data_IF_020639366786
#
_entry.id   IF_020639366786
#
_cell.length_a   1.000
_cell.length_b   1.000
_cell.length_c   1.000
_cell.angle_alpha   90.00
_cell.angle_beta   90.00
_cell.angle_gamma   90.00
#
_symmetry.space_group_name_H-M   'P 1'
#
loop_
_entity.id
_entity.type
_entity.pdbx_description
1 polymer ?
#
# COMPACT_ATOMS: atom_id res chain seq x y z
N UNK A 1 -9.56 0.10 -11.63
CA UNK A 1 -9.55 -1.16 -12.02
C UNK A 1 -11.36 -1.43 -13.07
N UNK A 2 -11.22 -1.35 -14.01
CA UNK A 2 -12.24 -1.05 -14.93
C UNK A 2 -13.22 -2.42 -15.04
N UNK A 3 -12.73 -3.85 -14.44
CA UNK A 3 -13.53 -5.09 -14.73
C UNK A 3 -14.01 -5.74 -13.38
N UNK A 4 -14.54 -4.14 -12.76
CA UNK A 4 -15.11 -4.46 -11.18
C UNK A 4 -14.86 -5.90 -10.02
N UNK A 5 -13.73 -6.30 -10.20
CA UNK A 5 -12.62 -7.31 -9.54
C UNK A 5 -12.66 -6.03 -7.88
N UNK A 6 -13.01 -6.89 -6.96
CA UNK A 6 -12.63 -6.92 -5.35
C UNK A 6 -10.90 -6.79 -5.40
N UNK A 7 -10.46 -5.87 -4.40
CA UNK A 7 -9.34 -5.64 -4.25
C UNK A 7 -8.97 -5.40 -2.50
N UNK A 8 -7.67 -6.06 -2.28
CA UNK A 8 -7.61 -5.52 -0.62
C UNK A 8 -6.14 -4.33 -1.11
N UNK A 9 -6.80 -3.27 -0.84
CA UNK A 9 -5.51 -1.98 -0.33
C UNK A 9 -4.98 -2.10 0.63
N UNK A 10 -3.79 -1.61 1.00
CA UNK A 10 -2.52 -1.82 2.19
C UNK A 10 -2.14 -0.13 2.16
N UNK A 11 -2.44 0.87 2.48
CA UNK A 11 -1.72 2.15 3.25
C UNK A 11 -0.81 2.02 4.04
N UNK A 12 0.17 2.23 3.70
CA UNK A 12 1.46 2.27 4.09
C UNK A 12 1.56 3.65 4.71
N UNK A 13 2.01 3.33 5.85
CA UNK A 13 2.86 4.78 7.28
C UNK A 13 2.98 6.01 5.91
N UNK A 14 2.42 7.10 6.43
CA UNK A 14 2.77 8.24 6.36
C UNK A 14 4.08 8.68 6.04
N UNK A 15 4.87 9.33 5.16
CA UNK A 15 6.76 9.40 5.70
C UNK A 15 7.64 8.48 5.98
N UNK A 16 6.68 7.16 5.66
CA UNK A 16 7.74 6.10 5.60
C UNK A 16 8.80 5.99 5.63
N UNK A 17 10.37 5.15 6.20
CA UNK A 17 11.33 5.70 5.51
C UNK A 17 11.79 4.81 4.04
N UNK A 18 11.15 4.34 3.39
CA UNK A 18 10.60 3.88 1.86
C UNK A 18 11.88 4.70 1.26
N UNK A 19 12.91 3.93 1.03
CA UNK A 19 13.63 4.73 0.12
C UNK A 19 13.64 5.90 -1.16
N UNK A 20 13.98 7.08 -1.60
CA UNK A 20 13.72 8.05 -2.54
C UNK A 20 12.44 6.99 -3.36
N UNK A 21 11.76 7.86 -4.47
CA UNK A 21 10.40 7.10 -5.49
C UNK A 21 11.17 6.23 -6.35
N UNK A 22 12.50 6.14 -7.05
CA UNK A 22 13.37 5.15 -7.67
C UNK A 22 13.10 3.65 -6.86
N UNK A 23 13.25 3.50 -5.53
CA UNK A 23 13.80 2.47 -4.90
C UNK A 23 12.31 2.08 -4.49
N UNK A 24 11.61 2.51 -4.08
CA UNK A 24 9.91 2.17 -3.96
C UNK A 24 9.38 1.52 -5.33
N UNK A 25 9.48 2.42 -6.50
CA UNK A 25 9.12 1.61 -7.90
C UNK A 25 9.70 0.10 -8.27
N UNK A 26 11.10 0.35 -8.43
CA UNK A 26 12.02 -0.51 -8.25
C UNK A 26 11.50 -1.92 -7.46
N UNK A 27 11.25 -1.62 -6.33
CA UNK A 27 11.01 -3.14 -5.14
C UNK A 27 9.81 -3.17 -5.59
N UNK A 28 8.85 -2.45 -5.67
CA UNK A 28 6.97 -2.95 -6.06
C UNK A 28 6.91 -3.60 -7.16
N UNK A 29 7.69 -3.02 -8.18
CA UNK A 29 7.77 -3.89 -9.73
C UNK A 29 8.31 -5.25 -9.89
N UNK A 30 9.08 -5.25 -8.71
CA UNK A 30 10.05 -6.70 -8.25
C UNK A 30 8.82 -7.49 -7.76
N UNK A 31 8.55 -7.07 -6.79
CA UNK A 31 6.97 -7.55 -6.29
C UNK A 31 5.79 -8.00 -6.94
N UNK A 32 5.52 -7.20 -7.96
CA UNK A 32 4.47 -7.28 -9.11
C UNK A 32 4.75 -8.55 -9.80
N UNK A 33 5.98 -8.73 -10.57
CA UNK A 33 6.55 -9.89 -11.14
C UNK A 33 6.64 -11.01 -10.07
N UNK A 34 6.41 -11.11 -9.75
CA UNK A 34 6.30 -12.44 -8.94
C UNK A 34 4.90 -12.90 -9.01
N UNK A 35 4.85 -14.16 -9.66
CA UNK A 35 3.74 -14.55 -9.54
C UNK A 35 4.04 -16.37 -9.63
N UNK A 36 3.24 -16.54 -8.19
CA UNK A 36 3.56 -18.22 -8.07
C UNK A 36 1.74 -18.56 -6.88
N UNK A 37 1.50 -19.61 -6.94
CA UNK A 37 0.20 -19.98 -6.41
C UNK A 37 -0.08 -19.54 -5.01
N UNK A 38 1.42 -19.90 -4.27
CA UNK A 38 1.30 -19.48 -2.67
C UNK A 38 1.92 -18.05 -2.58
N UNK A 39 2.12 -17.03 -3.41
CA UNK A 39 2.20 -15.60 -3.38
C UNK A 39 1.20 -15.07 -3.59
N UNK A 40 0.68 -14.27 -2.53
CA UNK A 40 -0.55 -13.00 -2.99
C UNK A 40 -0.35 -12.10 -4.15
N UNK A 41 -0.76 -11.91 -5.17
CA UNK A 41 -0.67 -11.11 -6.14
C UNK A 41 -0.57 -9.62 -5.88
N UNK A 42 0.11 -9.12 -5.92
CA UNK A 42 0.32 -7.78 -5.81
C UNK A 42 -0.30 -6.80 -7.15
N UNK A 43 -1.16 -6.35 -7.35
CA UNK A 43 -2.11 -6.44 -8.86
C UNK A 43 -2.26 -4.71 -9.08
N UNK A 44 -1.22 -4.10 -8.32
CA UNK A 44 -1.03 -2.41 -8.69
C UNK A 44 -0.84 -1.55 -7.79
N UNK A 45 -0.49 -0.17 -7.53
CA UNK A 45 0.31 0.84 -6.70
C UNK A 45 0.06 1.81 -6.90
N UNK A 46 0.11 2.68 -5.51
CA UNK A 46 0.03 4.02 -5.90
C UNK A 46 1.20 4.71 -4.99
N UNK A 47 1.90 5.20 -5.46
CA UNK A 47 3.16 6.24 -4.61
C UNK A 47 3.03 7.61 -5.43
N UNK A 48 2.37 8.98 -4.27
CA UNK A 48 1.93 10.18 -4.94
C UNK A 48 2.31 10.74 -3.64
N UNK A 49 3.04 12.18 -4.01
CA UNK A 49 2.96 13.53 -3.04
C UNK A 49 1.91 13.75 -3.16
N UNK A 50 1.08 14.30 -2.26
CA UNK A 50 0.23 15.56 -2.10
C UNK A 50 0.44 16.35 -0.96
N UNK A 51 -0.14 17.76 -1.21
CA UNK A 51 0.11 18.47 -0.01
C UNK A 51 -1.26 18.28 0.54
N UNK A 52 -0.97 18.34 2.29
CA UNK A 52 -2.02 18.53 3.40
C UNK A 52 -1.84 19.05 4.34
N UNK A 53 -2.73 20.30 4.34
CA UNK A 53 -2.88 20.77 5.67
C UNK A 53 -2.88 20.36 7.25
N UNK A 54 -1.64 20.45 7.95
CA UNK A 54 -1.47 19.75 8.70
C UNK A 54 -0.66 20.63 10.46
N UNK A 55 -1.45 20.14 11.81
CA UNK A 55 -1.05 21.12 12.53
C UNK A 55 0.22 20.40 12.97
N UNK A 56 0.92 21.45 13.35
CA UNK A 56 2.35 21.81 13.49
C UNK A 56 2.67 22.41 14.93
N UNK A 57 3.16 22.25 15.64
CA UNK A 57 2.93 23.89 16.91
C UNK A 57 2.20 23.74 16.95
N UNK A 58 1.08 23.42 17.11
CA UNK A 58 -0.11 24.58 17.30
C UNK A 58 -0.30 25.67 16.21
N UNK A 59 0.21 25.17 14.63
CA UNK A 59 -0.53 26.03 13.75
C UNK A 59 -0.80 25.14 12.57
N UNK A 60 -1.88 25.25 11.84
CA UNK A 60 -1.89 24.54 10.39
C UNK A 60 -1.08 25.06 9.15
N UNK A 61 -0.32 24.17 9.02
CA UNK A 61 0.92 24.32 7.91
C UNK A 61 0.49 23.35 6.52
N UNK A 62 0.49 24.01 5.77
CA UNK A 62 0.82 22.87 4.20
C UNK A 62 2.34 21.96 4.15
N UNK A 63 2.37 20.96 4.20
CA UNK A 63 3.41 20.29 4.03
C UNK A 63 3.35 18.85 2.61
N UNK A 64 4.23 18.78 2.35
CA UNK A 64 4.09 17.74 1.39
C UNK A 64 4.17 16.53 1.83
N UNK A 65 3.05 15.43 1.93
CA UNK A 65 3.31 14.45 2.44
C UNK A 65 3.06 13.27 1.13
N UNK A 66 3.85 11.94 0.98
CA UNK A 66 3.87 10.71 0.32
C UNK A 66 3.18 9.88 0.53
N UNK A 67 1.81 9.65 -0.09
CA UNK A 67 0.94 8.61 0.39
C UNK A 67 1.40 7.48 -0.73
N UNK A 68 1.93 5.55 0.05
CA UNK A 68 1.97 4.94 -0.86
C UNK A 68 0.06 3.83 -0.44
N UNK A 69 0.30 3.19 -1.73
CA UNK A 69 -1.10 2.53 -1.40
C UNK A 69 -0.40 0.87 -2.34
N UNK A 70 -1.05 -0.14 -1.66
CA UNK A 70 -0.53 -1.39 -1.95
C UNK A 70 -1.72 -2.07 -2.31
N UNK A 71 -2.12 -2.21 -3.98
CA UNK A 71 -3.39 -3.28 -4.27
C UNK A 71 -3.12 -4.28 -4.34
N UNK A 72 -3.48 -5.28 -3.68
CA UNK A 72 -3.61 -6.66 -3.59
C UNK A 72 -4.74 -7.75 -4.29
N UNK A 73 -4.65 -8.39 -5.00
CA UNK A 73 -5.82 -9.38 -4.56
C UNK A 73 -6.59 -9.79 -3.74
N UNK A 74 -8.51 -9.75 -3.79
CA UNK A 74 -8.70 -10.11 -2.30
C UNK A 74 -8.50 -11.45 -2.17
N UNK A 75 -8.27 -12.33 -0.79
CA UNK A 75 -8.14 -13.30 -0.25
C UNK A 75 -9.80 -13.32 0.76
N UNK A 76 -10.54 -13.66 0.04
CA UNK A 76 -12.06 -13.72 1.34
C UNK A 76 -11.84 -14.32 2.57
N UNK A 77 -11.22 -15.33 2.68
CA UNK A 77 -11.06 -16.27 4.01
C UNK A 77 -9.92 -15.32 4.66
N UNK A 78 -9.10 -14.66 4.25
CA UNK A 78 -8.39 -13.41 5.47
C UNK A 78 -6.91 -14.45 5.73
N UNK A 79 -6.67 -14.18 7.09
CA UNK A 79 -5.68 -14.84 7.57
C UNK A 79 -5.24 -15.95 7.96
N UNK A 80 -4.39 -16.65 7.88
CA UNK A 80 -4.30 -17.66 8.70
C UNK A 80 -4.34 -18.04 10.18
N UNK A 81 -4.19 -17.21 10.54
CA UNK A 81 -3.92 -16.61 11.63
C UNK A 81 -5.36 -16.62 12.68
N UNK A 82 -6.28 -15.90 11.90
CA UNK A 82 -7.57 -15.85 12.36
C UNK A 82 -8.47 -16.81 11.99
N UNK A 83 -8.14 -17.90 10.89
CA UNK A 83 -8.63 -19.45 10.98
C UNK A 83 -8.50 -20.29 12.01
N UNK A 84 -6.67 -20.42 12.37
CA UNK A 84 -6.53 -21.23 13.42
C UNK A 84 -7.18 -20.65 14.94
N UNK A 85 -6.98 -19.40 15.14
CA UNK A 85 -7.23 -18.95 16.16
C UNK A 85 -8.40 -17.85 16.50
N UNK A 86 -9.40 -17.88 15.34
CA UNK A 86 -11.06 -17.06 15.59
C UNK A 86 -10.52 -15.35 15.89
N UNK A 87 -8.87 -14.79 16.38
CA UNK A 87 -8.27 -13.58 16.41
C UNK A 87 -7.82 -12.86 15.12
#
# INVERSE_FOLDING_TARGET
MPDGQIITVKKLAENSPIARDKAFANEVQNIMALHHENVLKLVGYCHEGQKKVVLNNGRYIVADIVESLLCHEYLPLGSLQKHLFGI
#
